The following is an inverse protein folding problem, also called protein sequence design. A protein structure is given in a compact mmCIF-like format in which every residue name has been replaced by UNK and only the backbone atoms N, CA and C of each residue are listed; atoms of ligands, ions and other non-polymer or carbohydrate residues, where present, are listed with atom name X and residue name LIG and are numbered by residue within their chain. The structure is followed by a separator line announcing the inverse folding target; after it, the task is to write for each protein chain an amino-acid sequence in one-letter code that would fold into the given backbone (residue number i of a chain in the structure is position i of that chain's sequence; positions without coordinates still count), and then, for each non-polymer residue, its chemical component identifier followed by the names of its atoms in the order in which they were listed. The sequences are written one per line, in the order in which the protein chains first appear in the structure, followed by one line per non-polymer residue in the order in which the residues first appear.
data_IF_416498826384
#
_entry.id   IF_416498826384
#
_cell.length_a   1.000
_cell.length_b   1.000
_cell.length_c   1.000
_cell.angle_alpha   90.00
_cell.angle_beta   90.00
_cell.angle_gamma   90.00
#
_symmetry.space_group_name_H-M   'P 1'
#
loop_
_entity.id
_entity.type
_entity.pdbx_description
1 polymer ?
#
# COMPACT_ATOMS: atom_id res chain seq x y z
N UNK A 1 -1.27 -37.65 10.97
CA UNK A 1 -1.17 -36.84 9.68
C UNK A 1 -2.22 -37.36 9.00
N UNK A 2 -3.14 -36.42 8.32
CA UNK A 2 -4.43 -36.46 8.18
C UNK A 2 -3.88 -36.84 6.04
N UNK A 3 -4.49 -37.80 6.01
CA UNK A 3 -4.13 -37.88 4.39
C UNK A 3 -4.42 -36.95 2.96
N UNK A 4 -3.63 -36.63 2.72
CA UNK A 4 -4.07 -35.08 1.80
C UNK A 4 -5.05 -34.89 1.28
N UNK A 5 -6.30 -35.72 1.06
CA UNK A 5 -7.42 -35.98 0.37
C UNK A 5 -8.42 -34.99 1.46
N UNK A 6 -8.22 -35.49 2.47
CA UNK A 6 -8.88 -35.51 3.96
C UNK A 6 -8.57 -34.20 4.25
N UNK A 7 -7.08 -33.53 4.18
CA UNK A 7 -6.96 -32.44 4.31
C UNK A 7 -7.80 -31.10 3.56
N UNK A 8 -8.15 -31.61 2.02
CA UNK A 8 -8.45 -30.93 0.97
C UNK A 8 -10.15 -30.47 0.96
N UNK A 9 -10.89 -31.88 1.89
CA UNK A 9 -11.94 -32.10 1.78
C UNK A 9 -12.76 -31.20 3.45
N UNK A 10 -11.89 -31.36 4.21
CA UNK A 10 -11.95 -30.30 5.24
C UNK A 10 -11.60 -28.86 4.91
N UNK A 11 -10.90 -28.74 4.57
CA UNK A 11 -10.50 -27.26 3.95
C UNK A 11 -11.85 -26.31 3.24
N UNK A 12 -12.18 -27.58 2.31
CA UNK A 12 -13.61 -27.18 1.73
C UNK A 12 -15.02 -27.15 2.34
N UNK A 13 -15.13 -28.29 3.53
CA UNK A 13 -16.27 -27.49 4.52
C UNK A 13 -15.88 -26.84 5.39
N UNK A 14 -14.79 -26.40 5.44
CA UNK A 14 -14.21 -24.90 6.57
C UNK A 14 -15.02 -23.94 6.05
N UNK A 15 -14.58 -24.07 4.16
CA UNK A 15 -14.78 -22.97 3.51
C UNK A 15 -16.87 -22.81 3.59
N UNK A 16 -17.00 -23.75 3.25
CA UNK A 16 -18.66 -24.08 3.36
C UNK A 16 -19.55 -23.35 4.02
N UNK A 17 -18.58 -23.65 5.17
CA UNK A 17 -19.28 -23.31 6.86
C UNK A 17 -18.83 -21.99 7.30
N UNK A 18 -17.87 -21.19 6.18
CA UNK A 18 -17.60 -19.76 6.54
C UNK A 18 -18.46 -18.51 5.62
N UNK A 19 -19.46 -19.39 4.83
CA UNK A 19 -20.37 -18.72 4.41
C UNK A 19 -20.04 -17.93 3.17
N UNK A 20 -18.55 -18.12 2.63
CA UNK A 20 -17.87 -17.59 1.62
C UNK A 20 -18.68 -18.28 0.44
N UNK A 21 -19.72 -17.68 -0.26
CA UNK A 21 -20.25 -17.89 -1.90
C UNK A 21 -19.47 -18.34 -2.83
N UNK A 22 -19.25 -18.99 -3.42
CA UNK A 22 -17.97 -20.22 -4.25
C UNK A 22 -19.03 -19.67 -5.59
N UNK A 23 -19.97 -19.41 -5.67
CA UNK A 23 -20.78 -18.45 -6.45
C UNK A 23 -20.06 -17.83 -7.17
N UNK A 24 -19.70 -16.63 -6.02
CA UNK A 24 -18.11 -15.50 -6.46
C UNK A 24 -17.25 -15.40 -7.06
N UNK A 25 -16.41 -16.52 -6.58
CA UNK A 25 -15.14 -16.52 -6.92
C UNK A 25 -15.64 -17.48 -8.65
N UNK A 26 -16.62 -18.52 -8.75
CA UNK A 26 -16.57 -18.51 -10.07
C UNK A 26 -17.18 -17.44 -11.54
N UNK A 27 -18.10 -16.40 -10.22
CA UNK A 27 -18.33 -15.08 -11.17
C UNK A 27 -16.94 -14.24 -11.68
N UNK A 28 -16.47 -14.29 -10.34
CA UNK A 28 -14.69 -13.33 -10.70
C UNK A 28 -14.09 -14.20 -12.08
N UNK A 29 -13.72 -15.45 -11.52
CA UNK A 29 -13.25 -16.35 -12.85
C UNK A 29 -13.34 -15.88 -14.37
N UNK A 30 -15.05 -16.19 -14.58
CA UNK A 30 -15.87 -16.03 -15.56
C UNK A 30 -16.81 -14.64 -15.87
N UNK A 31 -16.20 -13.63 -15.13
CA UNK A 31 -16.64 -12.47 -15.73
C UNK A 31 -16.21 -12.21 -16.87
N UNK A 32 -17.12 -11.66 -17.93
CA UNK A 32 -16.11 -10.61 -19.10
C UNK A 32 -15.33 -9.29 -18.50
N UNK A 33 -14.22 -9.05 -19.33
CA UNK A 33 -13.84 -7.85 -18.59
C UNK A 33 -14.60 -6.75 -18.80
N UNK A 34 -14.49 -5.78 -17.58
CA UNK A 34 -15.74 -4.65 -17.51
C UNK A 34 -15.37 -3.62 -18.45
N UNK A 35 -15.19 -2.98 -19.20
CA UNK A 35 -14.71 -1.83 -20.24
C UNK A 35 -14.97 -0.60 -19.06
N UNK A 36 -13.45 -0.29 -18.88
CA UNK A 36 -13.14 1.35 -18.74
C UNK A 36 -14.46 2.26 -19.21
N UNK A 37 -14.92 3.03 -18.25
CA UNK A 37 -15.77 4.07 -18.93
C UNK A 37 -14.86 4.78 -19.58
N UNK A 38 -15.39 5.97 -20.69
CA UNK A 38 -14.36 6.93 -21.44
C UNK A 38 -14.19 7.99 -20.43
N UNK A 39 -13.23 8.72 -20.62
CA UNK A 39 -12.87 10.01 -19.51
C UNK A 39 -14.03 10.88 -20.35
N UNK A 40 -14.70 11.15 -21.54
CA UNK A 40 -15.31 12.04 -21.88
C UNK A 40 -16.60 11.99 -21.41
N UNK A 41 -17.02 10.69 -20.60
CA UNK A 41 -18.13 10.35 -20.37
C UNK A 41 -18.62 11.55 -18.58
N UNK A 42 -16.74 11.62 -18.31
CA UNK A 42 -16.90 12.51 -16.70
C UNK A 42 -17.74 13.77 -17.53
N UNK A 43 -17.87 14.66 -18.26
CA UNK A 43 -18.30 15.82 -18.67
C UNK A 43 -19.61 15.68 -19.25
N UNK A 44 -19.93 14.52 -20.14
CA UNK A 44 -21.11 14.95 -20.42
C UNK A 44 -22.03 13.50 -19.88
N UNK A 45 -21.46 12.50 -18.68
CA UNK A 45 -22.58 11.76 -18.01
C UNK A 45 -21.98 11.67 -16.20
N UNK A 46 -21.38 12.44 -15.80
CA UNK A 46 -20.33 11.91 -14.82
C UNK A 46 -21.25 10.52 -13.51
N UNK A 47 -22.69 10.78 -14.18
CA UNK A 47 -23.44 9.62 -12.63
C UNK A 47 -22.87 8.21 -13.85
N UNK A 48 -23.11 8.10 -15.39
CA UNK A 48 -22.89 7.00 -15.33
C UNK A 48 -20.88 6.72 -15.48
N UNK A 49 -20.00 7.79 -15.65
CA UNK A 49 -18.89 7.63 -15.38
C UNK A 49 -18.48 6.85 -13.88
N UNK A 50 -18.88 7.37 -13.57
CA UNK A 50 -18.96 6.88 -11.97
C UNK A 50 -19.37 5.33 -11.25
N UNK A 51 -20.33 5.59 -11.94
CA UNK A 51 -21.34 4.00 -12.37
C UNK A 51 -20.44 2.90 -12.74
N UNK A 52 -19.55 3.35 -14.07
CA UNK A 52 -18.75 2.39 -15.00
C UNK A 52 -17.06 2.09 -14.10
N UNK A 53 -16.79 2.92 -13.37
CA UNK A 53 -16.19 3.06 -12.41
C UNK A 53 -15.88 1.89 -11.46
N UNK A 54 -17.18 2.23 -10.54
CA UNK A 54 -17.63 1.57 -9.80
C UNK A 54 -17.48 0.23 -9.87
N UNK A 55 -18.00 -0.47 -11.23
CA UNK A 55 -18.49 -1.94 -11.73
C UNK A 55 -16.69 -2.57 -11.75
N UNK A 56 -15.86 -1.79 -11.24
CA UNK A 56 -14.56 -2.48 -11.60
C UNK A 56 -13.65 -2.96 -10.38
N UNK A 57 -15.19 -2.83 -9.29
CA UNK A 57 -14.37 -4.08 -7.96
C UNK A 57 -16.07 -4.14 -7.58
N UNK A 58 -15.51 -5.18 -6.80
CA UNK A 58 -16.48 -6.78 -6.09
C UNK A 58 -17.14 -6.46 -5.30
N UNK A 59 -16.81 -4.82 -4.81
CA UNK A 59 -17.98 -4.03 -3.54
C UNK A 59 -19.58 -4.38 -4.12
N UNK A 60 -20.39 -4.98 -2.83
CA UNK A 60 -21.77 -5.06 -2.70
C UNK A 60 -22.62 -3.86 -3.33
N UNK A 61 -23.62 -3.77 -3.98
CA UNK A 61 -24.29 -2.66 -4.51
C UNK A 61 -24.44 -1.65 -2.96
N UNK A 62 -24.93 -2.43 -1.87
CA UNK A 62 -25.19 -0.97 -0.84
C UNK A 62 -23.87 -0.66 -0.15
N UNK A 63 -22.77 -1.48 -0.36
CA UNK A 63 -21.57 -1.10 0.43
C UNK A 63 -20.90 0.56 -0.30
N UNK A 64 -20.49 0.94 0.68
CA UNK A 64 -19.66 2.25 1.01
C UNK A 64 -18.73 2.18 1.16
N UNK A 65 -17.71 2.22 0.55
CA UNK A 65 -16.41 1.73 1.71
C UNK A 65 -15.56 2.82 1.07
N UNK A 66 -15.59 3.66 2.58
CA UNK A 66 -14.41 5.29 2.96
C UNK A 66 -13.11 4.97 3.40
N UNK A 67 -12.36 3.75 3.54
CA UNK A 67 -11.58 3.27 4.50
C UNK A 67 -10.60 2.54 3.51
N UNK A 68 -10.57 2.91 2.41
CA UNK A 68 -9.74 2.45 1.24
C UNK A 68 -7.84 2.93 1.90
N UNK A 69 -7.86 3.74 2.69
CA UNK A 69 -6.25 3.83 3.19
C UNK A 69 -5.68 3.23 4.39
N UNK A 70 -6.98 2.21 4.95
CA UNK A 70 -6.49 0.75 5.51
C UNK A 70 -6.22 -0.43 4.65
N UNK A 71 -6.87 -0.36 3.93
CA UNK A 71 -7.08 -2.14 3.05
C UNK A 71 -8.05 -1.50 1.71
N UNK A 72 -7.57 -0.89 1.08
CA UNK A 72 -8.07 -1.12 -0.36
C UNK A 72 -8.67 -2.04 -1.43
N UNK A 73 -9.99 -2.34 -1.91
CA UNK A 73 -9.61 -3.66 -2.70
C UNK A 73 -9.49 -3.43 -3.90
N UNK A 74 -8.43 -4.26 -4.46
CA UNK A 74 -8.20 -4.63 -5.81
C UNK A 74 -9.23 -4.45 -7.08
N UNK A 75 -9.24 -3.57 -7.88
CA UNK A 75 -10.05 -3.37 -8.91
C UNK A 75 -9.40 -4.85 -9.90
N UNK A 76 -10.96 -5.38 -10.28
CA UNK A 76 -11.29 -6.78 -11.25
C UNK A 76 -9.84 -6.83 -12.35
N UNK A 77 -9.29 -5.69 -13.03
CA UNK A 77 -8.07 -5.90 -13.28
C UNK A 77 -7.18 -6.32 -12.92
N UNK A 78 -6.63 -5.97 -11.94
CA UNK A 78 -5.83 -6.53 -10.42
C UNK A 78 -5.63 -8.32 -10.50
N UNK A 79 -6.61 -8.20 -9.98
CA UNK A 79 -6.95 -9.55 -9.21
C UNK A 79 -7.39 -10.57 -10.39
N UNK A 80 -7.88 -10.32 -11.67
CA UNK A 80 -7.61 -11.45 -12.94
C UNK A 80 -6.06 -11.44 -12.78
N UNK A 81 -5.33 -10.28 -12.98
CA UNK A 81 -3.95 -10.50 -13.28
C UNK A 81 -3.11 -11.03 -12.28
N UNK A 82 -3.49 -11.40 -11.10
CA UNK A 82 -3.09 -11.34 -9.99
C UNK A 82 -3.28 -13.25 -10.15
N UNK A 83 -4.33 -14.09 -10.05
CA UNK A 83 -5.28 -15.20 -10.72
C UNK A 83 -4.21 -15.66 -11.71
N UNK A 84 -4.33 -15.13 -13.05
CA UNK A 84 -3.84 -15.40 -14.53
C UNK A 84 -2.03 -16.23 -13.99
N UNK A 85 -1.35 -14.98 -13.24
CA UNK A 85 -0.20 -15.01 -13.03
C UNK A 85 0.06 -16.15 -11.84
N UNK A 86 -0.56 -16.89 -10.89
CA UNK A 86 -0.53 -17.47 -10.15
C UNK A 86 -1.19 -18.65 -10.34
N UNK A 87 -2.01 -19.02 -11.44
CA UNK A 87 -1.81 -20.43 -12.73
C UNK A 87 -1.36 -20.68 -13.70
N UNK A 88 -0.51 -19.63 -14.23
CA UNK A 88 0.36 -19.49 -15.08
C UNK A 88 1.31 -20.41 -14.14
N UNK A 89 2.13 -19.85 -12.99
CA UNK A 89 3.39 -20.08 -12.38
C UNK A 89 2.90 -21.50 -12.23
N UNK A 90 2.10 -22.24 -11.71
CA UNK A 90 2.05 -23.54 -10.87
C UNK A 90 1.77 -24.47 -12.64
N UNK A 91 0.94 -23.88 -13.67
CA UNK A 91 1.14 -24.39 -14.86
C UNK A 91 2.23 -24.86 -15.71
N UNK A 92 3.21 -23.80 -15.84
CA UNK A 92 4.27 -24.07 -16.44
C UNK A 92 5.73 -23.97 -15.65
N UNK A 93 5.81 -24.31 -14.28
CA UNK A 93 6.72 -24.82 -13.41
C UNK A 93 8.16 -24.25 -14.10
N UNK A 94 8.06 -23.00 -14.71
CA UNK A 94 9.63 -22.53 -14.99
C UNK A 94 9.72 -21.68 -14.09
N UNK A 95 11.13 -21.69 -13.88
CA UNK A 95 12.24 -20.83 -13.60
C UNK A 95 11.84 -19.24 -13.63
N UNK A 96 10.48 -18.50 -14.05
CA UNK A 96 10.11 -17.70 -14.28
C UNK A 96 10.07 -16.50 -12.97
N UNK A 97 10.66 -17.73 -11.98
CA UNK A 97 11.81 -16.33 -10.89
C UNK A 97 13.41 -16.95 -11.15
N UNK A 98 14.32 -15.99 -11.73
CA UNK A 98 15.63 -16.36 -11.23
C UNK A 98 15.65 -15.47 -10.16
N UNK A 99 15.60 -16.45 -8.97
CA UNK A 99 15.57 -16.52 -7.48
C UNK A 99 17.18 -15.92 -7.58
N UNK A 100 17.93 -15.60 -8.36
CA UNK A 100 19.25 -14.58 -8.64
C UNK A 100 19.60 -14.27 -9.34
N UNK A 101 18.98 -12.67 -10.00
CA UNK A 101 19.05 -12.16 -10.60
C UNK A 101 17.88 -11.06 -11.37
N UNK A 102 17.33 -10.07 -10.46
CA UNK A 102 16.80 -8.58 -11.38
C UNK A 102 17.12 -8.33 -12.48
N UNK A 103 18.20 -8.56 -12.93
CA UNK A 103 18.76 -8.08 -13.97
C UNK A 103 18.27 -8.97 -15.67
N UNK A 104 17.75 -9.81 -15.45
CA UNK A 104 17.59 -11.07 -16.81
C UNK A 104 15.76 -10.76 -16.52
N UNK A 105 14.99 -10.04 -15.74
CA UNK A 105 13.66 -10.09 -15.70
C UNK A 105 13.25 -8.76 -16.30
N UNK A 106 12.85 -8.83 -17.67
CA UNK A 106 12.20 -7.87 -18.04
C UNK A 106 10.90 -7.75 -18.04
N UNK A 107 10.10 -8.42 -17.58
CA UNK A 107 8.87 -7.81 -16.47
C UNK A 107 8.72 -6.86 -15.59
N UNK A 108 9.82 -6.89 -14.33
CA UNK A 108 10.01 -6.38 -13.55
C UNK A 108 10.95 -5.51 -13.86
N UNK A 109 11.43 -5.05 -14.55
CA UNK A 109 12.29 -4.18 -15.72
C UNK A 109 11.30 -3.07 -16.29
N UNK A 110 10.31 -3.47 -16.86
CA UNK A 110 8.94 -2.67 -17.65
C UNK A 110 8.31 -2.26 -16.48
N UNK A 111 8.25 -3.07 -14.98
CA UNK A 111 7.25 -2.01 -14.50
C UNK A 111 7.92 -1.79 -13.75
N UNK A 112 9.26 -1.28 -13.57
CA UNK A 112 9.94 -0.44 -13.18
C UNK A 112 9.78 0.72 -13.39
N UNK A 113 9.99 0.77 -14.94
CA UNK A 113 10.36 1.81 -15.75
C UNK A 113 8.98 2.78 -16.17
N UNK A 114 8.05 1.33 -15.90
CA UNK A 114 6.50 2.23 -15.97
C UNK A 114 6.20 3.51 -15.00
N UNK A 115 6.71 2.72 -13.77
CA UNK A 115 6.66 3.80 -12.03
C UNK A 115 7.45 4.50 -12.06
N UNK A 116 8.79 4.20 -12.51
CA UNK A 116 9.55 5.42 -12.81
C UNK A 116 8.94 7.01 -13.67
N UNK A 117 8.11 6.18 -15.12
CA UNK A 117 8.16 7.39 -15.54
C UNK A 117 6.64 8.07 -15.35
N UNK A 118 5.21 6.94 -14.22
CA UNK A 118 4.62 7.72 -13.33
C UNK A 118 4.75 8.56 -12.51
N UNK A 119 6.06 8.23 -11.72
CA UNK A 119 6.62 9.12 -10.51
C UNK A 119 7.58 10.58 -10.79
N UNK A 120 8.03 10.21 -11.91
CA UNK A 120 8.83 11.44 -12.63
C UNK A 120 10.21 10.95 -12.19
N UNK A 121 10.65 9.79 -11.71
CA UNK A 121 12.02 9.57 -11.22
C UNK A 121 12.91 8.78 -11.96
N UNK A 122 14.32 8.49 -12.09
CA UNK A 122 14.95 7.13 -12.43
C UNK A 122 14.35 5.46 -12.06
N UNK A 123 14.42 4.70 -12.37
CA UNK A 123 14.42 3.43 -12.44
C UNK A 123 15.13 2.89 -10.96
N UNK A 124 16.30 3.51 -11.04
CA UNK A 124 17.28 3.06 -10.35
C UNK A 124 16.99 3.89 -9.02
N UNK A 125 15.92 4.68 -8.71
CA UNK A 125 16.07 5.54 -7.80
C UNK A 125 14.14 4.76 -7.11
N UNK A 126 13.58 3.67 -7.41
CA UNK A 126 13.32 2.70 -7.47
C UNK A 126 12.72 1.29 -6.40
N UNK A 127 12.48 1.53 -5.27
CA UNK A 127 12.53 -0.25 -5.03
C UNK A 127 11.24 -0.84 -4.42
N UNK A 128 10.65 -1.50 -5.06
CA UNK A 128 9.48 -2.53 -4.97
C UNK A 128 9.60 -2.93 -3.55
N UNK A 129 8.70 -2.93 -2.87
CA UNK A 129 8.51 -3.35 -1.48
C UNK A 129 6.98 -3.71 -1.26
N UNK A 130 6.74 -5.05 -0.16
CA UNK A 130 5.35 -5.33 -0.17
C UNK A 130 4.52 -3.89 0.43
N UNK A 131 5.03 -3.24 1.25
CA UNK A 131 3.77 -2.12 2.01
C UNK A 131 4.67 -1.17 2.81
N UNK A 132 4.07 -0.22 2.97
CA UNK A 132 4.73 1.08 3.59
C UNK A 132 5.83 0.48 4.96
N UNK A 133 4.80 -0.25 5.67
CA UNK A 133 5.70 -0.72 6.96
C UNK A 133 7.10 -1.33 6.74
N UNK A 134 7.03 -1.78 5.17
CA UNK A 134 8.19 -2.59 5.01
C UNK A 134 9.48 -1.04 4.41
N UNK A 135 8.72 -0.87 3.60
CA UNK A 135 9.49 0.45 3.35
C UNK A 135 10.14 1.14 4.33
N UNK A 136 9.55 1.82 5.46
CA UNK A 136 10.05 2.83 6.56
C UNK A 136 11.04 2.10 7.35
N UNK A 137 10.59 0.18 7.25
CA UNK A 137 11.97 -0.35 8.05
C UNK A 137 13.35 -0.09 7.28
N UNK A 138 12.92 -0.49 5.70
CA UNK A 138 13.83 -0.38 5.36
C UNK A 138 14.92 1.09 5.27
N UNK A 139 14.34 2.15 4.98
CA UNK A 139 15.07 3.24 5.26
C UNK A 139 15.59 3.66 6.66
N UNK A 140 14.47 3.47 7.78
CA UNK A 140 14.74 3.58 9.49
C UNK A 140 16.13 2.98 9.54
N UNK A 141 16.03 1.79 8.88
CA UNK A 141 17.32 0.66 9.20
C UNK A 141 18.49 1.13 8.61
N UNK A 142 18.61 1.69 7.55
CA UNK A 142 19.82 2.41 6.81
C UNK A 142 20.20 3.46 6.63
N UNK A 143 19.56 4.25 7.81
CA UNK A 143 20.09 5.02 8.21
C UNK A 143 21.28 5.12 9.46
N UNK A 144 22.46 6.05 9.02
CA UNK A 144 23.29 5.94 10.13
C UNK A 144 23.30 6.86 11.07
N UNK A 145 22.53 6.66 12.48
CA UNK A 145 22.18 7.52 13.34
C UNK A 145 22.63 7.21 14.18
N UNK A 146 23.23 8.39 15.10
CA UNK A 146 24.21 8.06 16.18
C UNK A 146 23.73 8.07 17.28
N UNK A 147 24.08 7.57 18.66
CA UNK A 147 22.96 7.91 19.95
C UNK A 147 23.04 9.68 20.49
N UNK A 148 21.67 9.91 20.57
CA UNK A 148 21.64 11.65 20.63
C UNK A 148 21.55 12.44 19.40
N UNK A 149 21.44 11.49 18.07
CA UNK A 149 20.60 12.05 17.61
C UNK A 149 19.10 11.94 17.24
N UNK A 150 18.80 13.35 16.40
CA UNK A 150 16.95 13.56 17.36
C UNK A 150 16.42 13.29 15.83
N UNK A 151 15.09 12.47 16.04
CA UNK A 151 14.45 12.30 14.80
C UNK A 151 13.16 12.78 15.11
N UNK A 152 12.72 14.08 14.37
CA UNK A 152 11.65 14.68 14.76
C UNK A 152 9.98 14.09 13.54
N UNK A 153 8.71 13.94 14.61
CA UNK A 153 7.80 13.18 13.84
C UNK A 153 6.68 13.71 14.40
N UNK A 154 5.48 13.45 14.17
CA UNK A 154 4.09 13.86 14.74
C UNK A 154 3.28 13.45 15.70
N UNK A 155 2.68 13.49 15.78
CA UNK A 155 1.49 13.18 17.16
C UNK A 155 0.48 11.97 16.35
N UNK A 156 0.70 12.32 14.87
CA UNK A 156 -0.39 11.55 14.14
C UNK A 156 0.09 10.65 13.43
N UNK A 157 1.22 10.24 13.68
CA UNK A 157 1.83 9.21 12.89
C UNK A 157 1.17 8.04 12.88
N UNK A 158 1.11 6.95 11.45
CA UNK A 158 0.63 5.78 11.40
C UNK A 158 1.02 4.82 12.58
N UNK A 159 0.79 3.36 13.11
CA UNK A 159 2.04 2.60 13.96
C UNK A 159 3.07 2.14 12.71
N UNK A 160 2.37 1.60 11.98
CA UNK A 160 3.90 1.26 10.60
C UNK A 160 4.64 2.03 10.27
N UNK A 161 4.22 3.58 10.42
CA UNK A 161 5.73 4.51 10.23
C UNK A 161 6.53 4.93 11.46
N UNK A 162 5.66 5.02 12.45
CA UNK A 162 6.01 5.18 13.74
C UNK A 162 6.81 4.36 14.87
N UNK A 163 6.34 2.78 15.01
CA UNK A 163 6.83 1.60 15.65
C UNK A 163 8.55 1.36 14.61
N UNK A 164 8.92 1.78 14.01
CA UNK A 164 10.36 1.45 13.49
C UNK A 164 11.17 2.56 14.04
N UNK A 165 11.02 3.70 14.21
CA UNK A 165 11.64 4.68 14.80
C UNK A 165 11.84 4.68 16.33
N UNK A 166 10.57 3.88 17.22
CA UNK A 166 10.40 3.52 18.51
C UNK A 166 11.49 2.92 18.90
N UNK A 167 11.71 1.48 18.24
CA UNK A 167 12.56 0.38 18.07
C UNK A 167 13.85 0.73 17.49
N UNK A 168 14.48 1.71 16.83
CA UNK A 168 15.08 2.69 16.58
C UNK A 168 15.68 3.12 17.86
N UNK A 169 14.72 3.89 18.25
CA UNK A 169 15.23 4.90 19.43
C UNK A 169 15.66 3.82 20.66
N UNK A 170 15.17 2.81 20.86
CA UNK A 170 15.53 1.75 22.25
C UNK A 170 16.64 0.87 21.77
N UNK A 171 17.05 0.63 20.59
CA UNK A 171 17.98 -0.16 20.65
C UNK A 171 19.80 0.71 20.28
N UNK A 172 19.16 2.07 19.42
CA UNK A 172 20.55 2.76 19.23
C UNK A 172 21.17 4.23 19.70
N UNK A 173 20.02 4.42 20.74
CA UNK A 173 19.83 5.91 21.89
C UNK A 173 19.64 6.85 20.66
N UNK A 174 18.95 7.35 19.68
CA UNK A 174 18.42 7.87 19.17
C UNK A 174 17.20 8.30 19.73
N UNK A 175 16.67 9.76 20.02
CA UNK A 175 15.68 10.41 20.64
C UNK A 175 14.52 10.88 19.25
N UNK A 176 13.39 10.66 19.90
CA UNK A 176 12.33 10.86 19.22
C UNK A 176 11.74 12.40 19.68
N UNK A 177 11.51 13.07 19.14
CA UNK A 177 10.83 14.49 19.26
C UNK A 177 9.40 14.70 18.92
N UNK A 178 8.58 14.70 19.32
CA UNK A 178 7.22 14.66 18.72
C UNK A 178 6.47 16.04 18.84
N UNK A 179 6.61 16.07 17.50
CA UNK A 179 5.01 17.72 16.99
C UNK A 179 3.83 17.59 17.47
N UNK A 180 3.41 17.98 18.32
CA UNK A 180 1.65 18.05 18.10
C UNK A 180 1.02 18.52 17.43
N UNK A 181 0.39 18.16 16.25
CA UNK A 181 -0.37 18.67 15.34
C UNK A 181 -1.76 19.19 15.71
N UNK A 182 -2.42 20.45 15.50
CA UNK A 182 -3.44 20.71 15.97
C UNK A 182 -4.78 19.82 14.90
N UNK A 183 -5.86 19.81 15.43
CA UNK A 183 -6.98 19.05 15.05
C UNK A 183 -8.32 19.81 14.77
N UNK A 184 -8.62 20.71 13.63
CA UNK A 184 -7.94 20.50 12.51
C UNK A 184 -6.98 22.04 12.84
N UNK A 185 -5.89 21.97 11.48
CA UNK A 185 -4.87 22.93 11.62
C UNK A 185 -5.54 24.33 11.10
N UNK A 186 -5.63 25.04 11.76
CA UNK A 186 -6.12 26.72 10.87
C UNK A 186 -5.38 26.95 9.67
N UNK A 187 -4.13 27.00 9.55
CA UNK A 187 -3.38 27.08 8.36
C UNK A 187 -2.41 26.09 8.16
N UNK A 188 -1.58 25.99 6.95
CA UNK A 188 -0.53 24.81 6.46
C UNK A 188 0.87 26.24 7.25
N UNK A 189 0.96 27.16 7.55
CA UNK A 189 1.84 27.95 8.11
C UNK A 189 1.35 27.56 10.00
N UNK A 190 0.62 27.44 10.40
CA UNK A 190 1.00 27.24 11.69
C UNK A 190 1.40 25.54 11.84
N UNK A 191 1.46 24.70 10.70
CA UNK A 191 2.05 23.05 11.19
C UNK A 191 3.86 23.72 10.70
N UNK A 192 3.96 24.23 9.64
CA UNK A 192 5.38 24.77 9.27
C UNK A 192 5.95 25.46 10.80
N UNK A 193 5.12 25.98 10.96
CA UNK A 193 5.78 26.87 12.47
C UNK A 193 6.34 25.97 13.79
N UNK A 194 4.98 25.40 14.10
CA UNK A 194 5.34 23.70 14.92
C UNK A 194 6.67 22.84 14.47
N UNK A 195 6.33 22.70 13.39
CA UNK A 195 8.20 21.91 13.06
C UNK A 195 9.52 22.58 13.27
N UNK A 196 9.46 24.31 12.61
CA UNK A 196 10.36 25.32 12.85
C UNK A 196 11.12 25.15 14.35
N UNK A 197 10.04 25.56 15.06
CA UNK A 197 10.26 25.51 16.49
C UNK A 197 10.63 24.26 17.32
N UNK A 198 10.15 22.61 16.76
CA UNK A 198 10.82 22.03 17.09
C UNK A 198 12.17 21.29 16.91
N UNK A 199 12.68 22.03 15.62
CA UNK A 199 14.09 21.39 15.29
C UNK A 199 15.06 22.02 15.98
N UNK A 200 16.19 21.19 16.17
CA UNK A 200 17.40 21.40 17.26
C UNK A 200 18.53 21.30 15.95
N UNK A 201 19.72 21.76 16.37
CA UNK A 201 20.97 21.24 15.86
C UNK A 201 21.48 19.88 15.45
N UNK A 202 20.40 18.78 16.44
CA UNK A 202 20.89 17.69 16.52
C UNK A 202 19.77 16.86 15.86
N UNK A 203 18.73 17.60 15.36
CA UNK A 203 17.62 16.91 14.22
C UNK A 203 18.76 16.63 13.12
N UNK A 204 18.08 14.93 12.69
CA UNK A 204 18.84 14.60 11.63
C UNK A 204 18.13 14.15 10.47
N UNK A 205 16.19 14.07 11.10
CA UNK A 205 15.27 13.47 10.24
C UNK A 205 14.13 14.35 10.56
N UNK A 206 13.37 14.92 9.41
CA UNK A 206 11.94 14.79 9.49
C UNK A 206 11.14 13.83 9.20
N UNK A 207 10.17 13.20 9.71
CA UNK A 207 9.52 12.02 9.20
C UNK A 207 8.00 12.58 9.59
N UNK A 208 7.49 12.62 8.51
CA UNK A 208 5.77 12.72 8.49
C UNK A 208 5.27 12.25 7.73
N UNK A 209 3.60 11.96 7.82
CA UNK A 209 2.54 10.93 7.09
C UNK A 209 2.11 12.43 5.76
N UNK A 210 2.15 11.69 4.50
CA UNK A 210 1.33 12.94 3.91
C UNK A 210 0.28 13.34 4.14
N UNK A 211 -0.56 12.34 4.23
CA UNK A 211 -1.89 12.19 4.56
C UNK A 211 -2.19 11.71 6.03
N UNK A 212 -2.04 12.74 7.45
CA UNK A 212 -2.27 12.09 8.40
C UNK A 212 -3.22 10.75 8.63
N UNK A 213 -2.81 10.08 9.59
CA UNK A 213 -4.04 9.06 10.01
C UNK A 213 -4.95 9.81 10.61
N UNK A 214 -4.97 10.79 11.67
CA UNK A 214 -6.51 10.87 12.54
C UNK A 214 -7.08 11.87 11.36
N UNK A 215 -6.91 13.38 10.87
CA UNK A 215 -7.86 13.94 10.12
C UNK A 215 -8.28 13.45 8.80
N UNK A 216 -7.53 12.70 8.26
CA UNK A 216 -7.13 12.17 6.94
C UNK A 216 -6.64 13.37 6.07
N UNK A 217 -6.05 14.60 6.31
CA UNK A 217 -5.76 15.54 5.71
C UNK A 217 -4.60 15.57 5.31
N UNK A 218 -3.50 16.41 4.25
CA UNK A 218 -2.62 16.59 4.08
C UNK A 218 -2.08 17.24 4.88
N UNK A 219 -0.60 17.41 5.59
CA UNK A 219 0.50 17.74 6.01
C UNK A 219 0.95 19.23 5.31
N UNK A 220 0.82 19.06 4.33
CA UNK A 220 1.81 20.21 2.98
C UNK A 220 0.46 20.58 2.21
#
# INVERSE_FOLDING_TARGET
MLPRRDFIRSAAVAATLLGMPFQRAEQILCTQSVPLPSRDLLSSDPKGYWAGLRAQWLLAPDHIDLNCGSVGCSPLPVLRAMIDHILSAEEYREPAYPWFGYEENDRLHALRDSLASYLHVNRDELALVRNATEANNVVVNGLDLKPGDEVLLTDQEHPGGRCPWEQKAARFGVKLNTVALPKPPASAEEIVDRFENALTPKTRVVFFSHITTVDRKSVV
#
